data_IF_384733249469
#
_entry.id   IF_384733249469
#
_cell.length_a   1.000
_cell.length_b   1.000
_cell.length_c   1.000
_cell.angle_alpha   90.00
_cell.angle_beta   90.00
_cell.angle_gamma   90.00
#
_symmetry.space_group_name_H-M   'P 1'
#
loop_
_entity.id
_entity.type
_entity.pdbx_description
1 polymer ?
#
# COMPACT_ATOMS: atom_id res chain seq x y z
N UNK A 1 37.80 14.36 -9.01
CA UNK A 1 36.90 14.91 -7.89
C UNK A 1 37.26 14.49 -6.46
N UNK A 2 38.07 14.98 -5.79
CA UNK A 2 38.53 14.55 -4.24
C UNK A 2 37.40 14.27 -3.75
N UNK A 3 37.25 13.07 -3.42
CA UNK A 3 36.42 12.36 -2.10
C UNK A 3 36.21 13.19 -1.06
N UNK A 4 35.17 13.57 -0.88
CA UNK A 4 34.84 14.62 0.33
C UNK A 4 34.54 13.44 1.14
N UNK A 5 35.51 13.38 2.05
CA UNK A 5 35.62 12.91 3.53
C UNK A 5 34.50 13.09 4.53
N UNK A 6 33.70 12.18 4.47
CA UNK A 6 32.07 12.27 5.28
C UNK A 6 32.42 12.28 6.88
N UNK A 7 32.55 13.71 7.00
CA UNK A 7 33.00 14.06 8.49
C UNK A 7 32.11 13.03 9.84
N UNK A 8 32.02 12.02 9.73
CA UNK A 8 31.20 11.75 11.09
C UNK A 8 32.34 9.95 11.30
N UNK A 9 31.43 9.78 12.65
CA UNK A 9 32.12 8.81 13.35
C UNK A 9 31.40 7.45 13.31
N UNK A 10 29.98 8.09 13.77
CA UNK A 10 28.66 7.35 13.62
C UNK A 10 27.63 7.53 12.52
N UNK A 11 27.49 6.27 12.02
CA UNK A 11 25.94 5.95 11.67
C UNK A 11 25.22 5.13 12.45
N UNK A 12 23.94 6.20 12.52
CA UNK A 12 22.50 5.59 13.44
C UNK A 12 21.64 5.05 12.31
N UNK A 13 21.15 3.88 11.58
CA UNK A 13 20.10 3.78 10.62
C UNK A 13 18.66 3.63 11.72
N UNK A 14 17.37 3.99 10.93
CA UNK A 14 16.01 3.51 11.47
C UNK A 14 16.66 1.54 11.11
N UNK A 15 15.51 1.08 11.86
CA UNK A 15 15.49 -0.48 11.60
C UNK A 15 14.37 -0.63 10.64
N UNK A 16 13.32 -0.90 11.25
CA UNK A 16 12.15 -0.85 10.17
C UNK A 16 11.83 -0.32 9.01
N UNK A 17 11.50 -1.10 8.03
CA UNK A 17 11.39 -0.27 6.39
C UNK A 17 12.92 0.48 5.99
N UNK A 18 14.03 0.65 7.07
CA UNK A 18 15.53 1.18 6.37
C UNK A 18 16.51 0.05 5.94
N UNK A 19 16.87 -1.07 7.35
CA UNK A 19 17.78 -2.07 7.20
C UNK A 19 16.26 -3.27 6.68
N UNK A 20 15.60 -3.34 7.22
CA UNK A 20 14.40 -4.85 7.00
C UNK A 20 12.92 -4.61 7.35
N UNK A 21 12.05 -5.57 7.15
CA UNK A 21 11.00 -5.58 7.53
C UNK A 21 10.36 -6.37 8.87
N UNK A 22 9.83 -6.25 9.48
CA UNK A 22 8.83 -6.96 10.68
C UNK A 22 7.82 -7.94 9.84
N UNK A 23 8.18 -8.93 9.42
CA UNK A 23 7.35 -9.98 8.48
C UNK A 23 6.45 -10.87 9.21
N UNK A 24 7.08 -11.34 10.85
CA UNK A 24 5.88 -11.64 11.50
C UNK A 24 6.36 -10.97 12.81
N UNK A 25 5.16 -11.30 13.99
CA UNK A 25 5.69 -10.58 15.85
C UNK A 25 6.98 -10.97 16.10
N UNK A 26 7.75 -10.10 16.65
CA UNK A 26 8.93 -10.58 17.29
C UNK A 26 9.96 -11.15 15.82
N UNK A 27 10.17 -10.46 14.54
CA UNK A 27 10.94 -11.23 13.40
C UNK A 27 11.28 -10.14 12.83
N UNK A 28 12.35 -10.01 12.66
CA UNK A 28 13.28 -9.11 11.31
C UNK A 28 13.72 -9.52 10.63
N UNK A 29 13.50 -9.52 8.88
CA UNK A 29 13.66 -10.15 7.95
C UNK A 29 14.40 -8.74 7.07
N UNK A 30 15.63 -8.89 7.41
CA UNK A 30 16.97 -7.85 6.65
C UNK A 30 16.56 -7.84 5.09
N UNK A 31 16.60 -6.26 4.24
CA UNK A 31 16.72 -7.01 2.86
C UNK A 31 17.84 -7.22 2.49
N UNK A 32 18.31 -8.16 2.21
CA UNK A 32 19.43 -8.97 1.64
C UNK A 32 19.96 -9.29 -0.03
N UNK A 33 20.94 -9.14 -0.12
CA UNK A 33 21.87 -8.75 0.30
C UNK A 33 22.01 -7.23 0.09
N UNK A 34 21.56 -6.74 0.40
CA UNK A 34 21.95 -4.86 0.45
C UNK A 34 21.99 -4.57 1.84
N UNK A 35 21.28 -4.58 2.89
CA UNK A 35 21.48 -4.94 4.03
C UNK A 35 22.87 -4.75 4.54
N UNK A 36 23.72 -6.40 3.96
CA UNK A 36 24.88 -6.45 4.19
C UNK A 36 25.74 -5.67 3.68
N UNK A 37 25.92 -5.43 2.35
CA UNK A 37 26.89 -4.48 1.70
C UNK A 37 26.81 -3.35 2.03
N UNK A 38 25.51 -3.22 2.68
CA UNK A 38 25.63 -1.11 3.15
C UNK A 38 26.20 -1.13 4.65
N UNK A 39 26.01 -1.89 5.24
CA UNK A 39 26.62 -2.49 6.75
C UNK A 39 27.89 -2.46 6.46
N UNK A 40 28.27 -3.40 5.83
CA UNK A 40 29.97 -3.53 5.50
C UNK A 40 30.54 -2.58 5.08
N UNK A 41 30.09 -1.80 4.20
CA UNK A 41 30.50 -0.79 3.39
C UNK A 41 31.11 0.57 4.28
N UNK A 42 29.52 0.87 5.16
CA UNK A 42 29.87 1.76 6.48
C UNK A 42 30.56 1.45 7.35
N UNK A 43 31.22 -0.22 7.81
CA UNK A 43 32.07 -0.22 8.34
C UNK A 43 33.48 -0.27 8.00
N UNK A 44 33.44 -1.09 6.72
CA UNK A 44 34.75 -1.29 6.42
C UNK A 44 35.48 -0.85 5.66
N UNK A 45 35.15 0.34 4.60
CA UNK A 45 35.13 1.30 3.57
C UNK A 45 35.50 2.80 4.20
N UNK A 46 34.30 2.91 4.74
CA UNK A 46 33.94 4.28 5.29
C UNK A 46 34.81 4.44 6.81
N UNK A 47 35.06 3.37 7.48
CA UNK A 47 35.40 3.57 9.07
C UNK A 47 34.41 3.63 10.21
N UNK A 48 33.22 3.57 9.91
CA UNK A 48 31.89 4.26 11.05
C UNK A 48 31.86 3.36 12.40
N UNK A 49 31.22 3.72 13.18
CA UNK A 49 30.63 3.25 14.06
C UNK A 49 29.50 2.98 13.62
N UNK A 50 28.80 1.27 13.90
CA UNK A 50 27.14 1.64 13.08
C UNK A 50 26.11 1.29 14.15
N UNK A 51 24.98 2.25 14.42
CA UNK A 51 23.88 1.79 15.17
C UNK A 51 22.85 2.21 14.72
N UNK A 52 21.23 1.47 15.69
CA UNK A 52 19.99 1.86 14.91
C UNK A 52 19.52 2.38 16.29
N UNK A 53 18.49 3.58 15.73
CA UNK A 53 17.42 4.52 16.47
C UNK A 53 16.13 3.46 15.84
N UNK A 54 15.55 3.31 16.52
CA UNK A 54 14.03 2.31 16.36
C UNK A 54 12.78 2.66 16.94
N UNK A 55 11.68 2.95 16.45
CA UNK A 55 10.57 3.00 17.25
C UNK A 55 10.06 1.94 17.38
N UNK A 56 9.64 1.25 18.71
CA UNK A 56 8.63 0.06 18.68
C UNK A 56 7.19 0.54 19.03
N UNK A 57 6.16 -0.30 18.03
CA UNK A 57 5.09 -0.15 18.66
C UNK A 57 4.49 -0.35 20.26
N UNK A 58 3.32 0.24 20.94
CA UNK A 58 3.19 0.26 22.45
C UNK A 58 3.41 -0.89 22.97
N UNK A 59 3.08 -2.09 21.88
CA UNK A 59 2.64 -3.15 22.29
C UNK A 59 3.69 -3.98 22.39
N UNK A 60 4.94 -3.90 21.83
CA UNK A 60 5.90 -4.50 21.58
C UNK A 60 7.75 -3.91 22.70
N UNK A 61 7.76 -4.80 23.46
CA UNK A 61 8.53 -4.87 24.10
C UNK A 61 9.58 -4.62 23.86
N UNK A 62 10.59 -3.24 24.89
CA UNK A 62 12.01 -3.36 24.02
C UNK A 62 13.20 -4.75 23.86
N UNK A 63 12.58 -5.51 25.08
CA UNK A 63 13.60 -6.75 25.29
C UNK A 63 12.86 -7.75 23.96
N UNK A 64 11.83 -7.42 23.28
CA UNK A 64 11.56 -8.17 22.27
C UNK A 64 12.18 -7.69 21.60
N UNK A 65 12.08 -6.25 21.17
CA UNK A 65 13.13 -5.62 20.32
C UNK A 65 14.57 -5.89 19.98
N UNK A 66 15.31 -5.98 20.97
CA UNK A 66 16.68 -6.25 21.50
C UNK A 66 16.61 -7.48 20.66
N UNK A 67 15.80 -8.87 21.06
CA UNK A 67 15.75 -10.10 20.62
C UNK A 67 15.58 -9.99 19.04
N UNK A 68 15.03 -9.23 18.81
CA UNK A 68 14.58 -9.33 16.73
C UNK A 68 15.74 -8.91 16.27
N UNK A 69 16.59 -7.86 16.81
CA UNK A 69 17.90 -7.70 16.60
C UNK A 69 18.96 -8.20 16.66
N UNK A 70 19.10 -9.22 17.70
CA UNK A 70 19.94 -10.24 18.08
C UNK A 70 19.82 -11.57 17.23
N UNK A 71 18.51 -11.65 16.76
CA UNK A 71 17.92 -12.70 15.70
C UNK A 71 17.99 -12.44 14.45
N UNK A 72 18.08 -11.70 13.78
CA UNK A 72 18.08 -11.06 12.94
C UNK A 72 19.30 -11.01 11.71
N UNK A 73 19.22 -12.45 10.91
CA UNK A 73 20.23 -12.67 10.14
C UNK A 73 21.03 -11.78 8.79
N UNK A 74 22.32 -11.49 9.21
CA UNK A 74 22.67 -10.84 7.77
C UNK A 74 22.95 -11.29 6.39
N UNK A 75 24.02 -12.80 7.44
CA UNK A 75 24.56 -13.21 6.52
C UNK A 75 24.79 -14.38 6.89
N UNK A 76 24.38 -15.89 6.19
CA UNK A 76 24.69 -17.20 5.86
C UNK A 76 25.40 -17.74 5.30
N UNK A 77 26.67 -18.07 4.99
CA UNK A 77 27.72 -19.07 4.22
C UNK A 77 28.22 -20.05 5.29
N UNK A 78 28.65 -21.13 4.63
CA UNK A 78 29.65 -22.19 4.90
C UNK A 78 29.18 -22.52 6.42
N UNK A 79 28.14 -22.78 7.07
CA UNK A 79 27.66 -22.59 7.56
C UNK A 79 27.93 -21.94 9.06
N UNK A 80 28.33 -20.67 8.74
CA UNK A 80 28.96 -19.35 9.75
C UNK A 80 27.50 -18.40 9.52
N UNK A 81 26.64 -17.77 10.62
CA UNK A 81 25.74 -16.88 10.67
C UNK A 81 26.41 -15.96 11.68
N UNK A 82 26.17 -14.56 9.92
CA UNK A 82 26.44 -13.63 10.96
C UNK A 82 25.11 -12.71 11.24
N UNK A 83 24.96 -12.49 12.60
CA UNK A 83 23.61 -11.72 12.69
C UNK A 83 23.61 -10.39 12.62
N UNK A 84 22.91 -9.20 12.86
CA UNK A 84 22.45 -7.88 12.89
C UNK A 84 23.53 -7.08 13.87
N UNK A 85 23.31 -7.80 15.53
CA UNK A 85 24.01 -7.38 16.49
C UNK A 85 25.45 -7.34 16.57
N UNK A 86 25.89 -8.62 15.69
CA UNK A 86 27.42 -8.76 15.95
C UNK A 86 28.35 -7.50 15.10
N UNK A 87 27.05 -7.03 13.70
CA UNK A 87 27.97 -5.64 13.43
C UNK A 87 27.28 -3.93 13.76
N UNK A 88 26.64 -4.47 14.80
CA UNK A 88 26.35 -3.07 15.69
C UNK A 88 27.13 -2.49 16.56
N UNK A 89 27.58 -1.36 16.97
CA UNK A 89 28.13 -0.86 18.11
C UNK A 89 27.00 -1.39 19.17
N UNK A 90 27.25 -2.39 20.40
CA UNK A 90 26.14 -2.44 21.36
C UNK A 90 25.85 -1.30 22.31
N UNK A 91 26.89 0.34 22.14
CA UNK A 91 26.03 1.05 22.61
C UNK A 91 25.41 1.69 22.20
N UNK A 92 25.17 1.62 20.55
CA UNK A 92 24.65 2.48 19.19
C UNK A 92 23.00 1.57 19.15
N UNK A 93 22.36 0.81 19.74
CA UNK A 93 21.23 -0.25 20.14
C UNK A 93 20.51 1.00 21.08
N UNK A 94 19.40 1.72 20.26
CA UNK A 94 18.68 2.68 20.91
C UNK A 94 17.11 2.54 20.59
N UNK A 95 16.28 1.97 21.54
CA UNK A 95 15.01 1.72 21.14
C UNK A 95 14.37 2.51 22.13
N UNK A 96 13.51 3.15 21.45
CA UNK A 96 12.20 4.08 22.18
C UNK A 96 11.93 3.62 23.51
N UNK A 97 11.31 2.35 23.96
CA UNK A 97 10.86 2.46 25.43
C UNK A 97 11.62 2.58 26.21
N UNK A 98 12.89 2.09 25.91
CA UNK A 98 14.26 2.38 26.86
C UNK A 98 14.61 3.39 26.83
N UNK A 99 14.31 4.07 25.79
CA UNK A 99 15.12 5.89 25.80
C UNK A 99 14.37 6.62 26.59
N UNK A 100 12.64 6.19 26.49
CA UNK A 100 11.73 6.65 27.24
C UNK A 100 10.92 8.36 26.09
N UNK A 101 11.72 8.20 24.87
CA UNK A 101 11.85 9.10 23.76
C UNK A 101 11.87 8.24 22.39
N UNK A 102 10.48 9.08 21.57
CA UNK A 102 10.49 8.16 20.43
C UNK A 102 11.00 9.32 19.51
N UNK A 103 11.19 8.61 18.29
CA UNK A 103 11.37 9.55 17.00
C UNK A 103 10.13 9.79 17.08
N UNK A 104 10.03 11.50 16.27
CA UNK A 104 10.53 12.04 15.94
C UNK A 104 11.29 13.43 16.82
N UNK A 105 10.98 13.19 17.63
CA UNK A 105 11.26 14.09 19.23
C UNK A 105 12.97 14.28 19.09
N UNK A 106 13.84 15.33 18.68
CA UNK A 106 15.26 15.71 19.03
C UNK A 106 15.87 15.31 20.05
N UNK A 107 14.98 14.80 21.34
CA UNK A 107 16.00 14.31 22.22
C UNK A 107 16.50 12.98 22.47
N UNK A 108 15.96 12.07 21.44
CA UNK A 108 15.97 10.65 21.47
C UNK A 108 17.67 10.54 20.26
N UNK A 109 17.71 11.56 19.68
CA UNK A 109 19.22 11.94 18.76
C UNK A 109 20.10 12.07 19.35
N UNK A 110 19.60 13.22 20.55
CA UNK A 110 21.34 13.49 21.48
C UNK A 110 20.94 12.15 22.64
N UNK A 111 20.23 11.74 22.25
CA UNK A 111 20.34 10.23 23.21
C UNK A 111 21.28 9.36 22.90
N UNK A 112 21.01 8.99 21.73
CA UNK A 112 22.00 8.09 21.13
C UNK A 112 23.50 8.62 20.53
N UNK A 113 23.26 9.97 20.57
CA UNK A 113 24.77 10.29 20.67
C UNK A 113 25.40 10.46 21.43
N UNK A 114 25.03 10.99 22.80
CA UNK A 114 25.68 10.62 24.14
C UNK A 114 26.07 9.51 24.33
N UNK A 115 24.72 8.32 24.43
CA UNK A 115 25.12 6.68 24.42
C UNK A 115 26.33 6.39 23.91
N UNK A 116 26.68 6.66 22.51
CA UNK A 116 27.81 6.33 21.83
C UNK A 116 29.17 7.29 21.91
N UNK A 117 29.13 8.54 23.25
CA UNK A 117 30.56 9.24 23.22
C UNK A 117 30.23 10.07 21.83
N UNK A 118 29.84 10.25 21.31
CA UNK A 118 29.68 11.19 19.64
C UNK A 118 29.08 12.59 19.96
N UNK A 119 29.83 13.57 19.89
CA UNK A 119 29.23 14.42 19.20
C UNK A 119 28.01 14.65 18.31
N UNK A 120 26.75 14.95 18.34
CA UNK A 120 26.06 14.87 17.52
C UNK A 120 26.12 15.65 15.78
N UNK A 121 26.95 16.45 15.97
CA UNK A 121 27.59 17.09 14.44
C UNK A 121 28.59 16.17 13.70
N UNK A 122 28.92 14.79 14.29
CA UNK A 122 29.65 13.34 13.92
C UNK A 122 28.77 12.64 13.66
N UNK A 123 27.54 12.83 14.05
CA UNK A 123 26.55 11.49 13.74
C UNK A 123 25.85 11.37 12.96
N UNK A 124 25.45 10.68 11.86
CA UNK A 124 24.40 10.41 10.72
C UNK A 124 23.33 9.55 10.92
N UNK A 125 21.97 9.96 10.91
CA UNK A 125 21.16 8.97 10.58
C UNK A 125 20.56 8.82 9.69
N UNK A 126 20.39 8.00 8.74
CA UNK A 126 20.08 7.24 7.93
C UNK A 126 18.25 6.45 8.22
N UNK A 127 17.87 6.52 7.27
CA UNK A 127 16.26 6.41 7.17
C UNK A 127 14.87 7.28 6.11
N UNK A 128 13.91 6.06 6.03
CA UNK A 128 12.99 5.81 5.35
C UNK A 128 11.89 7.24 5.46
N UNK A 129 11.62 7.82 6.84
CA UNK A 129 10.78 8.62 7.07
C UNK A 129 11.25 9.99 7.18
N UNK A 130 10.98 10.62 6.09
CA UNK A 130 11.25 12.50 5.75
C UNK A 130 11.46 13.00 7.25
N UNK A 131 9.95 12.94 7.95
CA UNK A 131 10.48 13.60 9.31
C UNK A 131 11.04 13.46 10.33
N UNK A 132 11.62 12.21 10.42
CA UNK A 132 12.61 11.37 11.40
C UNK A 132 13.64 12.35 10.95
N UNK A 133 14.08 12.58 9.41
CA UNK A 133 15.35 12.68 8.79
C UNK A 133 15.27 13.94 8.97
N UNK A 134 14.33 14.90 9.03
CA UNK A 134 14.59 15.85 9.04
C UNK A 134 14.99 16.59 10.38
N UNK A 135 14.04 15.86 11.27
CA UNK A 135 14.18 16.01 12.90
C UNK A 135 15.54 15.97 13.88
N UNK A 136 16.19 14.79 12.74
CA UNK A 136 17.14 14.44 13.16
C UNK A 136 18.92 15.61 12.44
N UNK A 137 18.38 16.25 11.47
CA UNK A 137 19.30 17.36 10.93
C UNK A 137 18.67 18.66 12.58
N UNK A 138 17.61 18.96 12.55
CA UNK A 138 17.14 20.13 13.56
C UNK A 138 17.54 19.55 14.72
N UNK A 139 17.92 18.91 15.28
CA UNK A 139 19.23 17.93 16.63
C UNK A 139 20.11 18.29 16.32
N UNK A 140 20.33 18.81 15.19
CA UNK A 140 21.91 18.82 14.62
C UNK A 140 22.87 17.61 14.42
N UNK A 141 21.98 16.69 14.06
CA UNK A 141 23.08 15.72 13.48
C UNK A 141 22.72 15.49 11.89
N UNK A 142 23.81 14.78 11.18
CA UNK A 142 23.55 14.63 9.92
C UNK A 142 22.39 13.80 9.43
N UNK A 143 21.72 13.96 8.49
CA UNK A 143 20.09 13.03 8.39
C UNK A 143 20.36 13.00 6.42
N UNK A 144 20.16 11.73 6.10
CA UNK A 144 19.76 11.75 5.18
C UNK A 144 18.97 10.20 4.71
N UNK A 145 18.29 10.91 3.79
CA UNK A 145 16.50 9.71 3.80
C UNK A 145 17.04 8.93 2.72
N UNK A 146 16.99 7.80 2.99
CA UNK A 146 17.37 6.40 2.18
C UNK A 146 15.78 5.81 1.68
N UNK A 147 15.11 6.28 0.70
CA UNK A 147 13.70 5.80 0.60
C UNK A 147 13.78 4.05 0.23
N UNK A 148 12.82 3.65 0.65
CA UNK A 148 12.81 2.16 0.65
C UNK A 148 11.14 1.68 0.76
N UNK A 149 10.41 1.27 -0.49
CA UNK A 149 11.33 1.42 -2.05
C UNK A 149 10.95 3.00 -2.12
N UNK A 150 12.09 3.24 -3.08
CA UNK A 150 12.11 4.63 -3.78
C UNK A 150 10.93 5.55 -3.71
N UNK A 151 10.12 6.88 -3.38
CA UNK A 151 9.01 7.36 -3.24
C UNK A 151 7.95 7.08 -2.25
N UNK A 152 8.27 6.20 -1.02
CA UNK A 152 7.68 6.13 0.42
C UNK A 152 7.56 7.47 0.37
N UNK A 153 8.20 8.29 1.13
CA UNK A 153 8.81 9.43 1.36
C UNK A 153 7.45 10.32 1.56
N UNK A 154 6.43 10.22 0.28
CA UNK A 154 5.26 11.24 0.09
C UNK A 154 4.44 10.49 0.35
N UNK A 155 4.11 8.99 1.06
CA UNK A 155 3.36 8.48 1.92
C UNK A 155 2.60 8.63 3.21
N UNK A 156 1.14 8.86 3.51
CA UNK A 156 0.74 8.61 4.70
C UNK A 156 1.27 7.15 5.02
N UNK A 157 1.57 7.26 6.55
CA UNK A 157 2.04 6.21 7.00
C UNK A 157 0.24 5.21 7.42
N UNK A 158 0.31 4.63 6.60
CA UNK A 158 -1.04 3.66 6.98
C UNK A 158 -0.55 2.23 5.97
N UNK A 159 -0.18 1.36 6.64
CA UNK A 159 -0.47 0.05 6.05
C UNK A 159 -0.50 -1.02 7.76
N UNK A 160 -1.20 -0.98 8.03
CA UNK A 160 -1.59 -2.19 9.08
C UNK A 160 -2.44 -3.26 9.03
N UNK A 161 -1.29 -4.49 8.89
CA UNK A 161 -1.96 -5.53 8.15
C UNK A 161 -3.12 -5.68 8.79
N UNK A 162 -4.30 -6.29 8.16
CA UNK A 162 -5.69 -6.61 8.02
C UNK A 162 -5.93 -7.94 7.46
N UNK A 163 -6.41 -8.90 8.28
CA UNK A 163 -6.89 -10.28 7.65
C UNK A 163 -5.95 -11.02 7.03
N UNK A 164 -5.66 -12.10 7.78
CA UNK A 164 -5.07 -13.71 7.18
C UNK A 164 -6.30 -14.29 6.64
N UNK A 165 -6.32 -14.50 5.25
CA UNK A 165 -7.16 -15.83 4.82
C UNK A 165 -6.16 -16.89 4.48
N UNK A 166 -6.91 -17.79 4.51
CA UNK A 166 -6.00 -19.62 4.80
C UNK A 166 -5.40 -19.59 3.36
N UNK A 167 -5.63 -18.69 2.62
CA UNK A 167 -5.10 -19.26 1.42
C UNK A 167 -3.92 -18.46 0.75
N UNK A 168 -3.82 -17.14 1.70
CA UNK A 168 -2.63 -16.06 1.45
C UNK A 168 -1.64 -16.02 0.98
N UNK A 169 -1.02 -15.84 0.64
CA UNK A 169 0.25 -15.85 0.02
C UNK A 169 1.91 -15.55 1.06
N UNK A 170 1.35 -14.10 1.89
CA UNK A 170 2.09 -13.66 2.61
C UNK A 170 3.07 -12.76 2.02
N UNK A 171 2.38 -12.49 1.07
CA UNK A 171 2.75 -11.26 -0.37
C UNK A 171 2.42 -9.72 -0.05
N UNK A 172 3.55 -8.76 -0.29
CA UNK A 172 2.88 -7.38 0.15
C UNK A 172 1.76 -6.83 -1.11
N UNK A 173 2.26 -7.70 -2.24
CA UNK A 173 1.46 -7.15 -3.28
C UNK A 173 -0.27 -7.64 -3.19
N UNK A 174 -0.78 -9.04 -2.44
CA UNK A 174 -1.58 -9.06 -2.30
C UNK A 174 -2.26 -8.01 -1.30
N UNK A 175 -1.75 -7.69 -0.37
CA UNK A 175 -2.53 -6.92 0.88
C UNK A 175 -2.50 -5.51 0.31
N UNK A 176 -1.82 -4.92 -0.62
CA UNK A 176 -2.00 -4.00 -1.87
C UNK A 176 -3.11 -3.65 -2.28
N UNK A 177 -3.32 -5.26 -2.90
CA UNK A 177 -4.97 -5.21 -3.77
C UNK A 177 -6.12 -5.41 -3.53
N UNK A 178 -5.71 -6.35 -2.14
CA UNK A 178 -7.33 -6.24 -0.83
C UNK A 178 -7.20 -5.15 -0.50
N UNK A 179 -6.19 -3.78 -0.21
CA UNK A 179 -6.89 -2.58 0.53
C UNK A 179 -7.72 -1.71 -1.02
N UNK A 180 -7.03 -2.35 -2.15
CA UNK A 180 -7.81 -1.73 -3.25
C UNK A 180 -9.39 -2.17 -3.11
N UNK A 181 -9.51 -3.86 -3.38
CA UNK A 181 -10.80 -4.13 -3.39
C UNK A 181 -11.80 -3.62 -2.27
N UNK A 182 -11.43 -3.33 -1.00
CA UNK A 182 -12.18 -2.96 0.17
C UNK A 182 -12.74 -1.64 -0.80
N UNK A 183 -11.89 -0.44 -1.46
CA UNK A 183 -12.35 0.51 -1.93
C UNK A 183 -13.59 0.16 -3.25
N UNK A 184 -12.84 -0.69 -4.01
CA UNK A 184 -13.74 -1.20 -5.07
C UNK A 184 -15.09 -2.27 -4.62
N UNK A 185 -15.02 -2.56 -3.31
CA UNK A 185 -16.35 -3.08 -3.40
C UNK A 185 -17.47 -2.25 -2.64
N UNK A 186 -17.60 -0.95 -2.04
CA UNK A 186 -17.50 0.61 -1.88
C UNK A 186 -18.06 0.62 -2.82
N UNK A 187 -17.47 1.10 -4.43
CA UNK A 187 -17.89 1.53 -5.46
C UNK A 187 -19.28 0.67 -5.29
N UNK A 188 -18.57 -0.79 -6.05
CA UNK A 188 -19.31 -1.81 -6.40
C UNK A 188 -20.81 -1.55 -5.64
N UNK A 189 -20.77 -1.55 -4.46
CA UNK A 189 -22.00 -1.44 -3.37
C UNK A 189 -22.77 -0.20 -4.16
N UNK A 190 -22.48 1.31 -4.29
CA UNK A 190 -22.87 2.56 -4.71
C UNK A 190 -23.51 2.31 -6.03
N UNK A 191 -22.80 1.28 -6.98
CA UNK A 191 -23.23 1.01 -8.44
C UNK A 191 -24.41 0.10 -8.33
N UNK A 192 -24.68 -0.58 -7.34
CA UNK A 192 -25.80 -1.21 -7.25
C UNK A 192 -26.93 -0.82 -6.69
N UNK A 193 -27.16 0.05 -5.37
CA UNK A 193 -28.17 1.37 -4.92
C UNK A 193 -28.17 1.82 -6.31
N UNK A 194 -27.39 2.55 -6.96
CA UNK A 194 -27.39 3.13 -8.69
C UNK A 194 -28.49 2.57 -9.27
N UNK A 195 -27.86 1.27 -9.40
CA UNK A 195 -29.20 0.44 -10.29
C UNK A 195 -30.46 0.01 -10.28
N UNK A 196 -31.08 0.02 -8.80
CA UNK A 196 -32.01 0.12 -8.19
C UNK A 196 -32.87 1.57 -8.11
N UNK A 197 -31.78 2.55 -7.76
CA UNK A 197 -32.97 3.93 -8.12
C UNK A 197 -33.06 4.30 -9.67
N UNK A 198 -32.97 3.71 -10.69
CA UNK A 198 -33.09 3.42 -12.23
C UNK A 198 -33.91 2.42 -12.65
N UNK A 199 -34.64 1.46 -11.88
CA UNK A 199 -35.07 0.48 -12.08
C UNK A 199 -37.02 1.23 -12.59
N UNK A 200 -37.38 2.51 -12.06
CA UNK A 200 -38.52 2.90 -12.34
C UNK A 200 -38.35 4.31 -13.41
N UNK A 201 -37.27 4.61 -13.82
CA UNK A 201 -36.72 5.97 -13.98
C UNK A 201 -36.72 5.50 -15.53
N UNK A 202 -37.51 6.23 -16.56
CA UNK A 202 -37.70 6.37 -17.98
C UNK A 202 -36.97 7.60 -18.80
N UNK A 203 -36.98 8.97 -17.47
CA UNK A 203 -36.87 10.04 -18.44
C UNK A 203 -35.29 10.76 -17.61
N UNK A 204 -34.84 11.51 -18.10
CA UNK A 204 -33.36 12.11 -17.80
C UNK A 204 -33.56 13.40 -16.95
N UNK A 205 -34.45 13.86 -16.65
CA UNK A 205 -35.13 14.99 -15.84
C UNK A 205 -35.46 14.36 -14.55
N UNK A 206 -36.47 13.12 -14.35
CA UNK A 206 -36.96 12.41 -13.23
C UNK A 206 -35.59 11.69 -12.23
N UNK A 207 -34.69 11.62 -13.22
CA UNK A 207 -33.20 10.90 -12.31
C UNK A 207 -33.55 12.04 -11.37
N UNK A 208 -33.33 11.58 -9.72
CA UNK A 208 -33.36 12.15 -8.60
C UNK A 208 -31.78 13.05 -8.21
N UNK A 209 -31.46 13.88 -7.70
CA UNK A 209 -30.44 14.94 -7.77
C UNK A 209 -29.36 14.01 -7.08
N UNK A 210 -29.34 13.52 -6.36
CA UNK A 210 -28.60 12.90 -6.01
C UNK A 210 -27.69 11.08 -6.10
N UNK A 211 -28.99 10.97 -7.18
CA UNK A 211 -28.21 9.62 -7.70
C UNK A 211 -27.74 9.91 -8.98
N UNK A 212 -28.20 11.22 -9.87
CA UNK A 212 -27.51 11.86 -10.70
C UNK A 212 -26.10 12.49 -10.44
N UNK A 213 -25.99 12.85 -8.96
CA UNK A 213 -24.59 13.13 -8.51
C UNK A 213 -23.90 11.75 -8.31
N UNK A 214 -24.20 10.82 -7.83
CA UNK A 214 -23.81 9.09 -7.27
C UNK A 214 -23.23 8.73 -8.85
N UNK A 215 -23.64 9.10 -10.33
CA UNK A 215 -23.82 8.36 -11.15
C UNK A 215 -22.91 9.00 -12.31
N UNK A 216 -22.83 10.26 -12.04
CA UNK A 216 -21.45 10.96 -12.57
C UNK A 216 -20.04 10.79 -11.95
N UNK A 217 -19.76 10.51 -10.36
CA UNK A 217 -19.33 10.10 -9.79
C UNK A 217 -18.58 9.04 -9.85
N UNK A 218 -19.63 7.56 -9.80
CA UNK A 218 -19.34 6.53 -10.28
C UNK A 218 -18.41 6.25 -11.65
N UNK A 219 -19.20 7.11 -12.65
CA UNK A 219 -18.54 7.19 -13.94
C UNK A 219 -17.10 7.62 -14.19
N UNK A 220 -16.60 8.39 -13.32
CA UNK A 220 -15.46 9.33 -12.81
C UNK A 220 -14.71 8.30 -12.32
N UNK A 221 -15.01 7.93 -10.99
CA UNK A 221 -14.37 6.54 -10.19
C UNK A 221 -13.74 5.39 -11.24
N UNK A 222 -14.90 4.79 -12.12
CA UNK A 222 -14.36 3.88 -13.15
C UNK A 222 -13.55 3.64 -14.01
N UNK A 223 -13.55 5.33 -14.56
CA UNK A 223 -12.66 5.68 -15.75
C UNK A 223 -11.13 6.61 -15.00
N UNK A 224 -11.16 6.76 -13.82
CA UNK A 224 -10.09 7.15 -13.16
C UNK A 224 -9.20 6.39 -12.17
N UNK A 225 -10.13 5.46 -11.89
CA UNK A 225 -9.30 5.17 -10.76
C UNK A 225 -9.38 3.04 -11.04
N UNK A 226 -10.84 2.61 -11.31
CA UNK A 226 -10.90 1.19 -10.73
C UNK A 226 -9.98 0.39 -12.22
N UNK A 227 -9.71 1.00 -13.80
CA UNK A 227 -8.88 0.22 -14.16
C UNK A 227 -7.09 0.57 -13.80
N UNK A 228 -7.11 1.29 -13.67
CA UNK A 228 -5.87 1.81 -13.02
C UNK A 228 -4.98 0.75 -12.15
N UNK A 229 -6.09 1.16 -10.79
CA UNK A 229 -5.89 0.94 -9.56
C UNK A 229 -5.62 -0.57 -9.51
N UNK A 230 -6.32 -1.19 -9.95
CA UNK A 230 -6.85 -2.36 -9.75
C UNK A 230 -6.64 -3.70 -10.78
N UNK A 231 -7.29 -3.24 -12.27
CA UNK A 231 -7.00 -4.01 -13.22
C UNK A 231 -5.89 -3.99 -13.70
N UNK A 232 -5.02 -3.51 -14.05
CA UNK A 232 -3.84 -3.12 -15.08
C UNK A 232 -2.33 -2.57 -13.66
N UNK A 233 -2.70 -2.99 -12.68
CA UNK A 233 -1.60 -3.63 -11.87
C UNK A 233 -1.94 -5.16 -11.43
N UNK A 234 -2.76 -5.89 -11.99
CA UNK A 234 -2.53 -7.55 -11.60
C UNK A 234 -2.22 -7.87 -13.43
N UNK A 235 -2.52 -7.41 -13.95
CA UNK A 235 -2.18 -7.55 -15.31
C UNK A 235 -0.47 -7.32 -15.51
N UNK A 236 0.04 -6.33 -14.79
CA UNK A 236 1.74 -6.06 -14.55
C UNK A 236 2.09 -7.75 -13.99
N UNK A 237 1.40 -7.86 -13.29
CA UNK A 237 2.15 -9.01 -12.31
C UNK A 237 2.40 -10.08 -13.09
N UNK A 238 0.96 -10.75 -13.56
CA UNK A 238 1.03 -11.59 -14.22
C UNK A 238 2.34 -12.37 -15.63
N UNK A 239 2.77 -11.00 -16.42
CA UNK A 239 3.74 -11.14 -17.00
C UNK A 239 4.97 -11.92 -16.36
N UNK A 240 5.23 -11.09 -14.96
CA UNK A 240 6.93 -11.34 -14.32
C UNK A 240 6.88 -13.17 -13.35
N UNK A 241 5.48 -13.15 -13.09
CA UNK A 241 4.78 -14.74 -12.68
C UNK A 241 5.26 -15.63 -14.13
N UNK A 242 4.89 -15.14 -15.40
CA UNK A 242 5.27 -16.80 -16.16
C UNK A 242 6.31 -16.42 -16.42
N UNK A 243 7.02 -15.22 -16.84
CA UNK A 243 9.01 -15.18 -16.19
C UNK A 243 9.24 -16.23 -15.45
N UNK A 244 8.56 -16.18 -14.72
CA UNK A 244 9.17 -17.22 -13.18
C UNK A 244 8.37 -19.03 -13.06
N UNK A 245 7.94 -19.17 -14.24
CA UNK A 245 7.28 -20.29 -14.57
C UNK A 245 6.49 -20.55 -14.48
N UNK A 246 5.35 -20.19 -14.23
CA UNK A 246 4.09 -19.88 -14.06
C UNK A 246 2.86 -20.17 -15.50
N UNK A 247 2.80 -20.87 -15.58
CA UNK A 247 1.89 -21.50 -16.97
C UNK A 247 0.94 -20.44 -17.27
N UNK A 248 0.87 -19.87 -18.70
CA UNK A 248 0.32 -18.35 -18.90
C UNK A 248 -1.34 -18.77 -19.16
N UNK A 249 -1.85 -20.50 -19.28
CA UNK A 249 -3.47 -20.22 -19.09
C UNK A 249 -4.46 -20.42 -17.80
N UNK A 250 -2.65 -20.43 -16.87
CA UNK A 250 -3.71 -20.03 -15.02
C UNK A 250 -4.05 -18.39 -15.05
N UNK A 251 -3.59 -17.50 -15.67
CA UNK A 251 -4.34 -16.27 -15.60
C UNK A 251 -4.80 -15.69 -16.95
N UNK A 252 -5.53 -16.88 -17.61
CA UNK A 252 -5.73 -15.88 -18.92
C UNK A 252 -7.50 -16.09 -19.02
N UNK A 253 -8.36 -16.35 -17.74
CA UNK A 253 -9.82 -16.19 -17.29
C UNK A 253 -9.61 -14.37 -16.91
N UNK A 254 -8.71 -13.93 -16.05
CA UNK A 254 -8.71 -12.68 -15.14
C UNK A 254 -8.49 -11.50 -16.64
N UNK A 255 -7.59 -12.04 -17.86
CA UNK A 255 -7.59 -10.96 -18.02
C UNK A 255 -9.12 -10.83 -19.12
N UNK A 256 -9.47 -12.32 -20.00
CA UNK A 256 -11.20 -12.10 -20.61
C UNK A 256 -12.11 -11.37 -19.73
N UNK A 257 -11.91 -11.62 -18.23
CA UNK A 257 -12.82 -11.00 -17.59
C UNK A 257 -12.96 -9.41 -17.70
N UNK A 258 -11.20 -8.96 -17.79
CA UNK A 258 -10.68 -7.34 -17.24
C UNK A 258 -11.53 -6.82 -18.48
N UNK A 259 -10.98 -7.29 -19.73
CA UNK A 259 -11.56 -7.09 -20.95
C UNK A 259 -12.90 -6.61 -21.03
N UNK A 260 -13.97 -7.77 -20.62
CA UNK A 260 -15.67 -7.64 -20.40
C UNK A 260 -15.54 -6.68 -19.43
N UNK A 261 -15.00 -6.48 -18.47
CA UNK A 261 -15.50 -5.10 -17.61
C UNK A 261 -15.63 -3.96 -17.89
N UNK A 262 -13.96 -4.19 -18.74
CA UNK A 262 -13.54 -2.59 -19.76
C UNK A 262 -14.97 -2.23 -20.76
N UNK A 263 -15.66 -3.38 -21.39
CA UNK A 263 -16.46 -3.08 -22.48
C UNK A 263 -17.71 -2.63 -21.43
N UNK A 264 -18.27 -3.06 -20.20
CA UNK A 264 -19.27 -2.36 -19.62
C UNK A 264 -19.34 -1.42 -19.02
N UNK A 265 -17.69 -0.85 -18.60
CA UNK A 265 -17.64 0.70 -18.31
C UNK A 265 -17.37 1.59 -19.50
N UNK A 266 -17.34 1.16 -20.64
CA UNK A 266 -16.79 1.90 -21.71
C UNK A 266 -18.58 2.27 -21.83
N UNK A 267 -19.29 0.87 -22.14
CA UNK A 267 -21.25 1.46 -22.28
C UNK A 267 -21.90 2.19 -21.70
N UNK A 268 -21.20 2.26 -19.85
CA UNK A 268 -21.84 2.91 -18.80
C UNK A 268 -21.32 4.43 -19.36
N UNK A 269 -19.86 4.62 -19.31
CA UNK A 269 -19.63 6.29 -19.81
C UNK A 269 -20.77 6.69 -20.93
N UNK A 270 -20.64 6.09 -22.23
CA UNK A 270 -21.18 6.20 -23.45
C UNK A 270 -22.98 6.51 -22.93
N UNK A 271 -23.31 5.60 -22.10
CA UNK A 271 -24.92 5.66 -21.94
C UNK A 271 -25.06 7.28 -20.78
N UNK A 272 -23.79 7.24 -20.04
CA UNK A 272 -24.04 8.96 -19.25
C UNK A 272 -23.88 9.96 -20.01
N UNK A 273 -23.08 9.49 -21.04
CA UNK A 273 -23.19 10.88 -21.94
C UNK A 273 -24.23 11.34 -22.43
N UNK A 274 -25.15 9.98 -23.36
CA UNK A 274 -26.78 10.41 -23.46
C UNK A 274 -27.38 11.17 -22.56
N UNK A 275 -27.31 10.57 -21.76
CA UNK A 275 -28.24 10.91 -20.58
C UNK A 275 -27.83 12.34 -19.94
N UNK A 276 -26.46 12.90 -20.34
CA UNK A 276 -26.54 14.50 -19.89
C UNK A 276 -26.71 15.27 -20.86
N UNK A 277 -26.63 14.67 -22.43
CA UNK A 277 -26.34 15.38 -23.40
C UNK A 277 -27.17 15.36 -24.66
N UNK A 278 -27.79 13.94 -24.55
CA UNK A 278 -28.78 13.35 -25.65
C UNK A 278 -30.10 13.77 -26.07
N UNK A 279 -30.29 13.16 -26.91
CA UNK A 279 -32.07 13.64 -27.37
C UNK A 279 -32.76 13.15 -26.65
N UNK A 280 -33.76 13.66 -25.62
CA UNK A 280 -34.95 13.15 -25.03
C UNK A 280 -35.78 12.38 -24.93
N UNK A 281 -35.79 11.85 -26.39
CA UNK A 281 -36.22 10.74 -26.96
C UNK A 281 -35.22 9.47 -27.05
N UNK A 282 -34.37 9.79 -26.61
CA UNK A 282 -32.98 8.26 -26.30
C UNK A 282 -32.65 8.24 -24.82
N UNK A 283 -33.78 8.77 -24.23
CA UNK A 283 -32.91 9.11 -22.58
C UNK A 283 -33.31 7.87 -22.04
N UNK A 284 -34.40 6.86 -22.19
CA UNK A 284 -35.21 5.77 -21.66
C UNK A 284 -34.40 4.83 -21.38
N UNK A 285 -33.75 4.84 -23.13
CA UNK A 285 -32.50 3.76 -23.45
C UNK A 285 -31.49 3.81 -22.99
N UNK A 286 -30.93 5.14 -22.88
CA UNK A 286 -29.34 5.73 -22.30
C UNK A 286 -29.66 5.14 -20.97
N UNK A 287 -30.86 5.81 -20.17
CA UNK A 287 -30.90 4.32 -18.82
C UNK A 287 -30.80 3.05 -18.53
N UNK A 288 -31.46 2.71 -19.23
CA UNK A 288 -31.93 1.32 -19.42
C UNK A 288 -29.96 0.80 -19.97
N UNK A 289 -29.71 1.45 -20.55
CA UNK A 289 -28.00 1.02 -20.81
C UNK A 289 -27.15 1.16 -19.58
N UNK A 290 -27.45 2.21 -19.60
CA UNK A 290 -26.76 2.50 -17.73
C UNK A 290 -26.63 1.51 -16.96
N UNK A 291 -27.69 1.07 -16.50
CA UNK A 291 -28.37 0.35 -15.78
C UNK A 291 -27.93 -1.21 -15.72
N UNK A 292 -28.43 -1.90 -16.83
CA UNK A 292 -28.01 -3.25 -17.63
C UNK A 292 -26.16 -3.02 -17.42
N UNK A 293 -25.57 -2.14 -17.74
CA UNK A 293 -23.96 -2.53 -17.81
C UNK A 293 -23.61 -2.28 -16.50
N UNK A 294 -23.99 -1.60 -15.77
CA UNK A 294 -23.65 -1.08 -14.21
C UNK A 294 -24.23 -2.40 -13.17
N UNK A 295 -25.28 -3.40 -13.88
CA UNK A 295 -25.26 -4.39 -13.01
C UNK A 295 -24.61 -5.84 -13.61
N UNK A 296 -24.53 -5.72 -14.95
CA UNK A 296 -23.37 -6.75 -15.61
C UNK A 296 -21.70 -6.69 -14.57
N UNK A 297 -21.69 -5.46 -14.58
CA UNK A 297 -19.81 -5.01 -14.12
C UNK A 297 -19.91 -5.61 -12.83
N UNK A 298 -21.07 -5.37 -12.03
CA UNK A 298 -21.27 -5.56 -10.33
C UNK A 298 -21.37 -7.00 -10.42
N UNK A 299 -21.95 -7.74 -11.00
CA UNK A 299 -22.13 -9.23 -11.12
C UNK A 299 -20.98 -9.93 -11.49
N UNK A 300 -20.02 -9.44 -12.74
CA UNK A 300 -19.26 -9.92 -12.39
C UNK A 300 -18.17 -9.97 -11.70
N UNK A 301 -17.60 -8.36 -11.46
CA UNK A 301 -16.91 -8.16 -10.19
C UNK A 301 -17.41 -9.17 -9.00
N UNK A 302 -18.15 -9.02 -8.56
CA UNK A 302 -18.69 -10.07 -7.14
C UNK A 302 -17.53 -11.32 -7.63
N UNK A 303 -17.99 -12.40 -8.18
CA UNK A 303 -17.23 -13.29 -8.46
C UNK A 303 -15.97 -13.54 -8.99
N UNK A 304 -15.57 -12.31 -9.36
CA UNK A 304 -14.20 -12.02 -9.76
C UNK A 304 -13.15 -11.81 -8.82
N UNK A 305 -13.30 -10.85 -7.95
CA UNK A 305 -12.91 -9.98 -6.77
C UNK A 305 -12.69 -11.94 -5.99
N UNK A 306 -13.95 -12.82 -5.49
CA UNK A 306 -13.22 -13.91 -5.14
C UNK A 306 -12.73 -14.89 -5.78
N UNK A 307 -12.31 -15.17 -6.54
CA UNK A 307 -11.71 -15.65 -7.53
C UNK A 307 -10.27 -15.62 -8.05
N UNK A 308 -9.38 -13.75 -7.75
CA UNK A 308 -8.54 -13.61 -7.60
C UNK A 308 -7.84 -14.03 -6.16
N UNK A 309 -8.62 -13.45 -5.20
CA UNK A 309 -8.35 -13.91 -3.89
C UNK A 309 -7.77 -15.21 -3.47
N UNK A 310 -8.41 -16.19 -3.79
CA UNK A 310 -8.34 -17.63 -3.97
C UNK A 310 -7.97 -18.38 -4.72
N UNK A 311 -7.64 -17.56 -5.99
CA UNK A 311 -6.80 -18.58 -7.18
C UNK A 311 -5.79 -17.90 -7.81
N UNK A 312 -6.16 -17.06 -8.18
CA UNK A 312 -4.79 -15.69 -8.84
C UNK A 312 -3.79 -15.54 -7.97
N UNK A 313 -4.13 -14.90 -6.62
CA UNK A 313 -2.87 -13.97 -5.90
C UNK A 313 -2.35 -15.39 -5.33
N UNK A 314 -2.81 -16.75 -4.49
CA UNK A 314 -1.92 -18.10 -3.89
C UNK A 314 -1.10 -18.07 -5.66
N UNK A 315 -1.77 -18.42 -6.65
CA UNK A 315 -0.77 -19.11 -7.89
C UNK A 315 0.43 -17.77 -8.14
N UNK A 316 -0.01 -16.46 -8.20
CA UNK A 316 1.56 -15.83 -8.90
C UNK A 316 2.30 -15.60 -7.36
N UNK A 317 1.93 -16.00 -6.16
CA UNK A 317 2.91 -16.06 -4.85
C UNK A 317 4.00 -17.28 -5.05
N UNK A 318 3.65 -18.52 -5.39
CA UNK A 318 3.82 -19.42 -5.87
C UNK A 318 5.26 -19.19 -6.53
N UNK A 319 5.05 -18.27 -7.47
CA UNK A 319 6.12 -18.24 -8.95
C UNK A 319 7.04 -16.99 -8.29
N UNK A 320 6.61 -15.65 -7.69
CA UNK A 320 7.22 -14.70 -7.53
C UNK A 320 8.27 -15.18 -6.12
N UNK A 321 9.21 -14.36 -6.47
CA UNK A 321 10.58 -14.01 -5.17
C UNK A 321 10.13 -13.21 -4.37
N UNK A 322 10.72 -12.79 -3.28
CA UNK A 322 10.73 -11.25 -2.33
C UNK A 322 11.22 -10.47 -3.16
N UNK A 323 12.32 -10.61 -3.85
CA UNK A 323 12.59 -9.46 -4.93
C UNK A 323 11.41 -9.26 -5.85
N UNK A 324 11.12 -10.01 -6.23
CA UNK A 324 9.76 -9.82 -7.36
C UNK A 324 8.81 -9.10 -6.73
N UNK A 325 8.44 -9.41 -5.24
CA UNK A 325 7.40 -8.78 -5.00
C UNK A 325 7.46 -7.43 -4.77
N UNK A 326 8.81 -6.78 -4.59
CA UNK A 326 9.63 -5.65 -3.74
C UNK A 326 9.46 -4.78 -5.34
N UNK A 327 9.69 -5.83 -6.66
CA UNK A 327 9.35 -5.18 -8.20
C UNK A 327 8.02 -4.88 -8.64
N UNK A 328 7.38 -6.22 -8.13
CA UNK A 328 6.00 -5.69 -8.69
C UNK A 328 4.78 -4.53 -7.66
N UNK A 329 5.21 -4.16 -6.39
CA UNK A 329 4.68 -3.20 -5.55
C UNK A 329 5.69 -1.59 -6.26
N UNK A 330 6.77 -1.68 -6.79
CA UNK A 330 7.44 -0.90 -7.07
C UNK A 330 6.66 -0.30 -8.59
N UNK A 331 6.30 -1.57 -9.72
CA UNK A 331 5.62 -1.12 -10.64
C UNK A 331 3.83 -0.93 -10.60
N UNK A 332 3.45 -1.67 -9.92
CA UNK A 332 1.79 -0.97 -9.43
C UNK A 332 1.60 0.15 -9.05
N UNK A 333 2.51 0.69 -8.15
CA UNK A 333 2.91 2.06 -7.72
C UNK A 333 2.68 3.28 -9.14
N UNK A 334 3.65 2.69 -9.95
CA UNK A 334 3.89 3.64 -11.01
C UNK A 334 2.31 3.58 -12.18
N UNK A 335 1.64 2.62 -11.80
CA UNK A 335 0.60 2.43 -12.94
C UNK A 335 -0.46 3.19 -12.52
N UNK A 336 -1.31 2.77 -10.96
CA UNK A 336 -2.00 3.21 -10.39
C UNK A 336 -2.43 4.99 -9.84
N UNK A 337 -2.88 5.52 -9.68
CA UNK A 337 -2.35 7.09 -8.69
C UNK A 337 -1.51 6.20 -7.44
N UNK A 338 -0.76 7.60 -7.56
CA UNK A 338 -0.49 7.30 -6.33
C UNK A 338 -0.66 7.91 -4.70
N UNK A 339 -2.05 8.07 -4.26
CA UNK A 339 -2.78 8.69 -3.81
C UNK A 339 -4.07 8.00 -3.99
N UNK A 340 -4.68 7.10 -3.28
CA UNK A 340 -6.21 6.31 -3.23
C UNK A 340 -7.35 7.63 -2.28
N UNK A 341 -6.85 8.24 -1.60
CA UNK A 341 -7.26 8.69 -0.64
C UNK A 341 -8.50 10.08 -1.43
N UNK A 342 -8.19 10.24 -2.23
CA UNK A 342 -9.27 11.33 -3.22
C UNK A 342 -10.50 11.08 -3.70
N UNK A 343 -10.43 9.28 -3.97
CA UNK A 343 -10.92 8.23 -4.55
C UNK A 343 -11.55 7.36 -3.43
N UNK A 344 -11.05 7.47 -2.11
CA UNK A 344 -11.83 7.35 -1.58
C UNK A 344 -13.20 8.24 -0.66
N UNK A 345 -12.81 9.61 -0.59
CA UNK A 345 -13.75 10.96 -0.62
C UNK A 345 -14.62 10.89 -2.03
N UNK A 346 -14.57 10.22 -3.14
CA UNK A 346 -15.88 10.37 -4.07
C UNK A 346 -16.10 9.39 -3.62
N UNK A 347 -15.65 8.02 -3.19
CA UNK A 347 -16.77 7.05 -3.04
C UNK A 347 -17.81 7.59 -1.43
N UNK A 348 -17.01 8.24 -0.49
CA UNK A 348 -17.63 8.85 0.38
C UNK A 348 -18.81 9.53 0.30
N UNK A 349 -18.40 10.67 -0.85
CA UNK A 349 -19.31 11.43 -1.59
C UNK A 349 -20.85 10.52 -2.30
N UNK A 350 -20.68 9.65 -3.00
CA UNK A 350 -21.45 8.94 -3.51
C UNK A 350 -22.33 8.37 -2.50
N UNK A 351 -21.75 7.86 -1.39
CA UNK A 351 -22.91 7.08 -0.82
C UNK A 351 -23.78 8.16 -0.01
N UNK A 352 -22.98 9.51 0.66
CA UNK A 352 -24.05 10.26 1.14
C UNK A 352 -25.01 10.92 -0.13
N UNK A 353 -24.58 11.09 -0.93
CA UNK A 353 -25.38 11.46 -2.20
C UNK A 353 -26.77 10.92 -2.70
N UNK A 354 -26.55 9.24 -2.94
CA UNK A 354 -27.75 7.99 -2.64
C UNK A 354 -28.24 8.02 -1.03
N UNK A 355 -27.64 8.27 0.37
CA UNK A 355 -28.63 8.45 1.14
C UNK A 355 -29.52 9.68 1.31
N UNK A 356 -28.87 10.87 0.96
CA UNK A 356 -29.50 12.00 0.53
C UNK A 356 -30.74 11.77 -0.46
N UNK A 357 -30.40 11.06 -1.36
CA UNK A 357 -31.63 10.61 -2.08
C UNK A 357 -32.41 9.02 -1.48
N UNK A 358 -32.52 8.86 -0.37
CA UNK A 358 -33.45 8.10 0.32
C UNK A 358 -33.20 6.83 -0.40
N UNK A 359 -31.88 5.79 -1.21
CA UNK A 359 -31.76 5.04 -1.80
C UNK A 359 -31.31 4.15 -0.74
N UNK A 360 -31.94 3.00 -0.73
CA UNK A 360 -31.77 1.71 0.29
C UNK A 360 -30.74 1.30 0.73
N UNK A 361 -29.75 1.30 1.42
CA UNK A 361 -28.54 0.66 1.64
C UNK A 361 -28.83 -0.91 1.06
N UNK A 362 -27.65 -1.65 0.13
CA UNK A 362 -27.53 -3.13 0.06
C UNK A 362 -27.40 -4.08 1.08
N UNK A 363 -28.51 -4.97 1.21
CA UNK A 363 -28.68 -5.69 2.40
C UNK A 363 -27.40 -6.99 2.02
N UNK A 364 -26.81 -6.93 1.23
CA UNK A 364 -25.78 -7.71 0.68
C UNK A 364 -24.33 -6.90 0.78
N UNK A 365 -24.16 -6.49 1.28
CA UNK A 365 -23.07 -5.21 1.50
C UNK A 365 -22.43 -5.63 2.71
N UNK A 366 -22.48 -6.58 3.55
CA UNK A 366 -21.95 -7.80 5.04
C UNK A 366 -20.98 -8.25 4.44
N UNK A 367 -19.67 -7.52 3.98
CA UNK A 367 -18.33 -7.95 4.98
C UNK A 367 -17.91 -6.82 5.76
N UNK A 368 -18.16 -7.31 6.97
CA UNK A 368 -18.57 -6.44 8.26
C UNK A 368 -16.97 -5.38 8.20
N UNK A 369 -17.33 -4.29 7.62
CA UNK A 369 -16.23 -3.14 7.77
C UNK A 369 -17.19 -1.47 8.53
N UNK A 370 -17.11 -2.05 9.95
CA UNK A 370 -17.30 -0.81 10.69
C UNK A 370 -17.21 0.93 10.36
N UNK A 371 -18.44 1.62 10.02
CA UNK A 371 -18.37 2.57 9.58
C UNK A 371 -17.43 3.31 10.60
N UNK A 372 -16.21 3.75 9.87
CA UNK A 372 -15.39 4.83 10.57
C UNK A 372 -16.24 6.36 10.94
N UNK A 373 -16.66 6.01 11.55
CA UNK A 373 -17.69 8.05 12.15
C UNK A 373 -16.54 8.05 12.60
N UNK A 374 -15.75 9.52 11.42
CA UNK A 374 -15.04 10.48 12.36
C UNK A 374 -15.87 11.41 12.94
N UNK A 375 -15.59 11.44 14.25
CA UNK A 375 -15.83 12.74 14.79
C UNK A 375 -14.85 13.70 15.06
N UNK A 376 -15.19 14.59 15.13
CA UNK A 376 -14.45 16.00 14.99
C UNK A 376 -13.02 16.39 15.93
#
# INVERSE_FOLDING_TARGET
MPATTVDCDVVFFDLRDTLGEVDRPGHLALYRPSTEKLLDAMRDLVGLRVGVITNLPAEVSAEQGRRMIAEAVVTESDGSVVHLADLLDPQGIVINHEAKLDKPDPAIYHFAADQMRVPIERCLFVGENLIEVLAAQAAGMRGVLKPSPPGKEFQPAVISRQGESARDSGRAFEEFLEQVHLLGARLLACGRRIVRALDTVHEAQDIPPGVRTAMGMFVYALTHFADQAHLKAEETIVPLAVARGMPPGRARWMFDQHDQVRAYWEAIRVAWRRIQHGDPRDACHAISDFRRCTEGSVLLFRSHAVREKDELYPELGRHLTDADDATVLSLVRHIGPPDTGPYAAIVGAMEEALDSARVPDDPDSADGTTRITGKA
#
